data_IF_557530956511
#
_entry.id   IF_557530956511
#
_cell.length_a   1.000
_cell.length_b   1.000
_cell.length_c   1.000
_cell.angle_alpha   90.00
_cell.angle_beta   90.00
_cell.angle_gamma   90.00
#
_symmetry.space_group_name_H-M   'P 1'
#
loop_
_entity.id
_entity.type
_entity.pdbx_description
1 polymer ?
2 non-polymer ?
3 non-polymer ?
4 non-polymer ?
5 water ?
#
# COMPACT_ATOMS: atom_id res chain seq x y z
N UNK A 1 13.53 20.85 -1.13
CA UNK A 1 13.06 19.77 -2.00
C UNK A 1 12.62 18.53 -1.22
N UNK A 2 11.36 18.13 -1.41
CA UNK A 2 10.87 16.91 -0.77
C UNK A 2 11.66 15.71 -1.27
N UNK A 3 11.69 14.66 -0.46
CA UNK A 3 12.38 13.43 -0.82
C UNK A 3 11.83 12.30 0.02
N UNK A 4 12.00 11.07 -0.44
CA UNK A 4 11.58 9.91 0.36
C UNK A 4 12.36 9.90 1.68
N UNK A 5 13.61 10.36 1.61
CA UNK A 5 14.44 10.45 2.80
C UNK A 5 13.86 11.41 3.83
N UNK A 6 13.36 12.55 3.37
CA UNK A 6 12.80 13.56 4.26
C UNK A 6 11.52 13.03 4.89
N UNK A 7 10.69 12.42 4.06
CA UNK A 7 9.45 11.82 4.55
C UNK A 7 9.74 10.75 5.60
N UNK A 8 10.71 9.89 5.34
CA UNK A 8 11.09 8.86 6.30
C UNK A 8 11.49 9.45 7.66
N UNK A 9 12.31 10.49 7.64
CA UNK A 9 12.74 11.15 8.87
C UNK A 9 11.57 11.73 9.65
N UNK A 10 10.66 12.37 8.92
CA UNK A 10 9.50 12.99 9.55
C UNK A 10 8.61 11.96 10.18
N UNK A 11 8.35 10.87 9.46
CA UNK A 11 7.48 9.80 9.98
C UNK A 11 8.06 9.18 11.24
N UNK A 12 9.36 8.92 11.22
CA UNK A 12 10.00 8.23 12.35
C UNK A 12 9.88 9.02 13.65
N UNK A 13 9.81 10.34 13.56
CA UNK A 13 9.65 11.16 14.75
C UNK A 13 8.29 11.84 14.87
N UNK A 14 7.35 11.42 14.02
CA UNK A 14 6.06 12.10 13.90
C UNK A 14 5.17 11.98 15.11
N UNK A 15 4.54 13.09 15.50
CA UNK A 15 3.52 13.03 16.54
C UNK A 15 2.27 13.79 16.13
N UNK A 16 1.94 13.67 14.86
CA UNK A 16 0.84 14.44 14.29
C UNK A 16 -0.54 13.81 14.54
N UNK A 17 -0.60 12.56 14.97
CA UNK A 17 -1.87 12.05 15.48
C UNK A 17 -1.64 11.22 16.74
N UNK A 18 -2.71 10.79 17.39
CA UNK A 18 -2.56 10.15 18.69
C UNK A 18 -1.90 8.77 18.63
N UNK A 19 -1.69 8.23 17.45
CA UNK A 19 -1.11 6.90 17.34
C UNK A 19 0.35 6.85 17.80
N UNK A 20 1.04 7.99 17.82
CA UNK A 20 2.46 7.97 18.14
C UNK A 20 2.70 7.40 19.54
N UNK A 21 1.76 7.65 20.47
CA UNK A 21 1.96 7.29 21.84
C UNK A 21 2.08 5.80 22.10
N UNK A 22 1.58 4.98 21.18
CA UNK A 22 1.52 3.54 21.37
C UNK A 22 2.70 2.80 20.74
N UNK A 23 3.40 3.48 19.85
CA UNK A 23 4.29 2.77 18.95
C UNK A 23 5.65 2.43 19.55
N UNK A 24 6.26 1.41 18.97
CA UNK A 24 7.68 1.14 19.14
C UNK A 24 8.40 1.83 18.00
N UNK A 25 7.97 1.55 16.78
CA UNK A 25 8.53 2.21 15.59
C UNK A 25 7.46 2.63 14.62
N UNK A 26 7.54 3.86 14.11
CA UNK A 26 6.70 4.27 12.98
C UNK A 26 7.20 3.50 11.78
N UNK A 27 6.36 3.36 10.75
CA UNK A 27 6.70 2.56 9.57
C UNK A 27 6.47 3.38 8.31
N UNK A 28 7.51 4.09 7.84
CA UNK A 28 7.33 4.96 6.66
C UNK A 28 7.14 4.20 5.35
N UNK A 29 7.67 2.99 5.26
CA UNK A 29 7.60 2.26 4.00
C UNK A 29 9.03 2.07 3.52
N UNK A 30 9.23 1.16 2.57
CA UNK A 30 10.56 0.88 2.07
C UNK A 30 10.50 0.43 0.62
N UNK A 31 11.59 0.66 -0.11
CA UNK A 31 11.69 0.15 -1.45
C UNK A 31 12.33 1.10 -2.42
N UNK A 32 12.27 0.74 -3.69
CA UNK A 32 12.96 1.46 -4.75
C UNK A 32 12.29 2.79 -5.06
N UNK A 33 13.03 3.90 -5.01
CA UNK A 33 12.40 5.19 -5.25
C UNK A 33 11.87 5.37 -6.66
N UNK A 34 12.32 4.53 -7.58
CA UNK A 34 11.82 4.57 -8.96
C UNK A 34 11.04 3.29 -9.26
N UNK A 35 10.43 2.73 -8.22
CA UNK A 35 9.56 1.56 -8.40
C UNK A 35 8.47 1.79 -9.44
N UNK A 36 8.29 0.81 -10.31
CA UNK A 36 7.10 0.86 -11.18
C UNK A 36 5.84 0.43 -10.46
N UNK A 37 5.97 -0.40 -9.43
CA UNK A 37 4.79 -0.83 -8.67
C UNK A 37 4.90 -0.42 -7.21
N UNK A 38 3.87 0.24 -6.73
CA UNK A 38 3.82 0.69 -5.36
C UNK A 38 2.66 -0.05 -4.70
N UNK A 39 2.91 -0.65 -3.53
CA UNK A 39 1.86 -1.36 -2.77
C UNK A 39 1.48 -0.52 -1.57
N UNK A 40 0.19 -0.36 -1.36
CA UNK A 40 -0.27 0.42 -0.20
C UNK A 40 -1.25 -0.36 0.62
N UNK A 41 -0.88 -0.65 1.87
CA UNK A 41 -1.80 -1.30 2.79
C UNK A 41 -2.52 -0.33 3.71
N UNK A 42 -3.10 -0.89 4.76
CA UNK A 42 -3.88 -0.14 5.74
C UNK A 42 -3.01 0.56 6.80
N UNK A 43 -2.39 -0.24 7.65
CA UNK A 43 -1.56 0.26 8.75
C UNK A 43 -0.69 -0.87 9.24
N UNK A 44 0.41 -0.54 9.91
CA UNK A 44 1.27 -1.56 10.52
C UNK A 44 0.54 -2.46 11.48
N UNK A 45 0.89 -3.74 11.48
CA UNK A 45 0.48 -4.58 12.58
C UNK A 45 1.58 -4.72 13.62
N UNK A 46 1.47 -5.77 14.43
CA UNK A 46 2.37 -5.97 15.55
C UNK A 46 3.84 -6.12 15.14
N UNK A 47 4.11 -6.99 14.16
CA UNK A 47 5.49 -7.23 13.77
C UNK A 47 6.08 -6.03 13.04
N UNK A 48 5.24 -5.34 12.30
CA UNK A 48 5.67 -4.13 11.61
C UNK A 48 6.11 -3.06 12.61
N UNK A 49 5.32 -2.89 13.66
CA UNK A 49 5.62 -1.96 14.74
C UNK A 49 6.94 -2.30 15.41
N UNK A 50 7.11 -3.59 15.71
CA UNK A 50 8.33 -4.05 16.36
C UNK A 50 9.55 -3.79 15.49
N UNK A 51 9.37 -3.96 14.18
CA UNK A 51 10.52 -3.92 13.26
C UNK A 51 10.74 -2.60 12.55
N UNK A 52 9.74 -1.73 12.50
CA UNK A 52 9.82 -0.50 11.73
C UNK A 52 9.72 -0.68 10.21
N UNK A 53 9.13 -1.79 9.80
CA UNK A 53 9.11 -2.22 8.39
C UNK A 53 7.70 -2.64 8.02
N UNK A 54 7.25 -2.38 6.78
CA UNK A 54 5.90 -2.78 6.39
C UNK A 54 5.82 -4.25 5.99
N UNK A 55 4.66 -4.86 6.20
CA UNK A 55 4.37 -6.20 5.71
C UNK A 55 5.50 -7.21 5.99
N UNK A 56 5.72 -7.47 7.28
CA UNK A 56 6.74 -8.47 7.68
C UNK A 56 6.17 -9.60 8.54
N UNK A 57 4.93 -9.46 8.95
CA UNK A 57 4.25 -10.53 9.68
C UNK A 57 3.72 -11.57 8.70
N UNK A 58 2.82 -12.43 9.16
CA UNK A 58 2.26 -13.49 8.31
C UNK A 58 1.65 -12.95 7.01
N UNK A 59 0.82 -11.92 7.11
CA UNK A 59 0.21 -11.35 5.92
C UNK A 59 1.29 -10.80 5.01
N UNK A 60 2.28 -10.15 5.61
CA UNK A 60 3.37 -9.64 4.83
C UNK A 60 4.22 -10.69 4.11
N UNK A 61 4.46 -11.82 4.77
CA UNK A 61 5.20 -12.91 4.17
C UNK A 61 4.44 -13.46 2.96
N UNK A 62 3.12 -13.49 3.04
CA UNK A 62 2.30 -13.92 1.91
C UNK A 62 2.43 -12.90 0.78
N UNK A 63 2.37 -11.61 1.12
CA UNK A 63 2.55 -10.58 0.12
C UNK A 63 3.91 -10.74 -0.58
N UNK A 64 4.97 -10.91 0.19
CA UNK A 64 6.29 -11.09 -0.41
C UNK A 64 6.33 -12.28 -1.36
N UNK A 65 5.70 -13.37 -0.97
CA UNK A 65 5.68 -14.57 -1.79
C UNK A 65 4.94 -14.31 -3.10
N UNK A 66 3.81 -13.59 -3.06
CA UNK A 66 3.09 -13.30 -4.30
C UNK A 66 3.89 -12.37 -5.20
N UNK A 67 4.51 -11.36 -4.59
CA UNK A 67 5.31 -10.46 -5.37
C UNK A 67 6.44 -11.23 -6.08
N UNK A 68 7.07 -12.15 -5.36
CA UNK A 68 8.16 -12.93 -5.94
C UNK A 68 7.69 -13.95 -6.96
N UNK A 69 6.71 -14.78 -6.59
CA UNK A 69 6.35 -15.91 -7.43
C UNK A 69 5.44 -15.53 -8.58
N UNK A 70 4.58 -14.54 -8.38
CA UNK A 70 3.62 -14.19 -9.40
C UNK A 70 4.05 -12.96 -10.21
N UNK A 71 4.61 -11.94 -9.56
CA UNK A 71 5.08 -10.77 -10.30
C UNK A 71 6.52 -10.90 -10.77
N UNK A 72 7.27 -11.77 -10.12
CA UNK A 72 8.66 -11.98 -10.47
C UNK A 72 9.56 -10.87 -9.97
N UNK A 73 9.23 -10.32 -8.80
CA UNK A 73 9.99 -9.19 -8.24
C UNK A 73 10.45 -9.42 -6.80
N UNK A 74 11.60 -8.84 -6.44
CA UNK A 74 12.03 -8.79 -5.06
C UNK A 74 11.43 -7.57 -4.39
N UNK A 75 11.34 -7.57 -3.06
CA UNK A 75 10.82 -6.38 -2.39
C UNK A 75 11.63 -5.13 -2.70
N UNK A 76 12.94 -5.27 -2.87
CA UNK A 76 13.76 -4.10 -3.13
C UNK A 76 13.52 -3.50 -4.52
N UNK A 77 12.70 -4.17 -5.35
CA UNK A 77 12.41 -3.61 -6.67
C UNK A 77 11.07 -2.90 -6.71
N UNK A 78 10.32 -2.96 -5.60
CA UNK A 78 9.01 -2.28 -5.54
C UNK A 78 9.02 -1.31 -4.38
N UNK A 79 7.93 -0.58 -4.17
CA UNK A 79 7.84 0.26 -2.98
C UNK A 79 6.61 -0.15 -2.21
N UNK A 80 6.76 -0.30 -0.89
CA UNK A 80 5.67 -0.83 -0.06
C UNK A 80 5.43 0.08 1.13
N UNK A 81 4.20 0.53 1.32
CA UNK A 81 3.89 1.36 2.45
C UNK A 81 2.42 1.19 2.82
N UNK A 82 1.90 2.08 3.65
CA UNK A 82 0.53 2.03 4.15
C UNK A 82 -0.05 3.44 4.20
N UNK A 83 -1.37 3.54 4.22
CA UNK A 83 -2.01 4.85 4.29
C UNK A 83 -1.79 5.48 5.68
N UNK A 84 -1.72 4.65 6.72
CA UNK A 84 -1.39 5.11 8.06
C UNK A 84 -0.10 4.42 8.48
N UNK A 85 0.79 5.15 9.12
CA UNK A 85 2.13 4.62 9.32
C UNK A 85 2.51 4.21 10.75
N UNK A 86 1.54 4.30 11.68
CA UNK A 86 1.73 3.74 13.01
C UNK A 86 0.64 2.74 13.32
N UNK A 87 0.99 1.76 14.13
CA UNK A 87 0.05 0.70 14.55
C UNK A 87 -1.07 1.20 15.45
N UNK A 88 -2.32 1.08 15.01
CA UNK A 88 -3.40 1.46 15.91
C UNK A 88 -3.46 0.48 17.06
N UNK A 89 -3.87 0.95 18.24
CA UNK A 89 -3.99 0.10 19.43
C UNK A 89 -5.04 -0.98 19.26
N UNK A 90 -4.87 -2.09 19.98
CA UNK A 90 -6.00 -2.99 20.24
C UNK A 90 -6.50 -3.72 18.99
N UNK A 91 -5.67 -3.83 17.96
CA UNK A 91 -6.01 -4.51 16.69
C UNK A 91 -7.05 -3.71 15.85
N UNK A 92 -7.35 -2.47 16.23
CA UNK A 92 -8.37 -1.69 15.52
C UNK A 92 -7.87 -1.09 14.21
N UNK A 93 -8.82 -0.65 13.39
CA UNK A 93 -8.47 0.11 12.18
C UNK A 93 -8.21 1.57 12.53
N UNK A 94 -7.46 2.30 11.67
CA UNK A 94 -7.22 3.73 11.87
C UNK A 94 -8.51 4.51 11.95
N UNK A 95 -8.56 5.54 12.79
CA UNK A 95 -9.71 6.46 12.79
C UNK A 95 -9.64 7.31 11.53
N UNK A 96 -10.71 8.02 11.22
CA UNK A 96 -10.67 8.90 10.06
C UNK A 96 -9.70 10.05 10.32
N UNK A 97 -9.67 10.57 11.54
CA UNK A 97 -8.76 11.67 11.85
C UNK A 97 -7.30 11.21 11.77
N UNK A 98 -7.06 9.91 11.92
CA UNK A 98 -5.71 9.39 11.81
C UNK A 98 -5.33 9.26 10.32
N UNK A 99 -6.28 8.83 9.50
CA UNK A 99 -6.02 8.77 8.07
C UNK A 99 -5.81 10.18 7.53
N UNK A 100 -6.64 11.11 7.96
CA UNK A 100 -6.51 12.51 7.55
C UNK A 100 -5.14 13.08 7.95
N UNK A 101 -4.67 12.73 9.15
CA UNK A 101 -3.40 13.26 9.65
C UNK A 101 -2.20 12.66 8.93
N UNK A 102 -2.26 11.37 8.63
CA UNK A 102 -1.10 10.67 8.12
C UNK A 102 -1.02 10.63 6.60
N UNK A 103 -2.18 10.66 5.96
CA UNK A 103 -2.17 10.45 4.52
C UNK A 103 -1.33 11.46 3.69
N UNK A 104 -1.10 12.70 4.19
CA UNK A 104 -0.23 13.55 3.38
C UNK A 104 1.16 12.97 3.13
N UNK A 105 1.64 12.08 4.02
CA UNK A 105 2.91 11.40 3.79
C UNK A 105 2.80 10.50 2.58
N UNK A 106 1.72 9.74 2.49
CA UNK A 106 1.51 8.88 1.30
C UNK A 106 1.40 9.72 0.00
N UNK A 107 0.63 10.79 0.05
CA UNK A 107 0.52 11.74 -1.07
C UNK A 107 1.92 12.15 -1.53
N UNK A 108 2.77 12.48 -0.56
CA UNK A 108 4.11 12.96 -0.88
C UNK A 108 4.95 11.84 -1.47
N UNK A 109 4.74 10.62 -1.00
CA UNK A 109 5.51 9.48 -1.48
C UNK A 109 5.11 9.17 -2.93
N UNK A 110 3.80 9.20 -3.18
CA UNK A 110 3.31 9.02 -4.55
C UNK A 110 3.84 10.12 -5.47
N UNK A 111 3.85 11.37 -4.99
CA UNK A 111 4.32 12.51 -5.78
C UNK A 111 5.73 12.32 -6.28
N UNK A 112 6.54 11.68 -5.44
CA UNK A 112 7.94 11.49 -5.74
C UNK A 112 8.15 10.25 -6.60
N UNK A 113 7.56 9.13 -6.20
CA UNK A 113 7.76 7.89 -6.92
C UNK A 113 7.10 7.87 -8.30
N UNK A 114 5.87 8.38 -8.40
CA UNK A 114 5.08 8.32 -9.63
C UNK A 114 5.10 6.95 -10.27
N UNK A 115 4.67 5.93 -9.52
CA UNK A 115 4.70 4.56 -10.05
C UNK A 115 3.76 4.35 -11.24
N UNK A 116 4.09 3.37 -12.06
CA UNK A 116 3.20 2.95 -13.14
C UNK A 116 1.89 2.39 -12.57
N UNK A 117 2.01 1.65 -11.49
CA UNK A 117 0.88 0.95 -10.88
C UNK A 117 0.89 1.17 -9.38
N UNK A 118 -0.28 1.49 -8.83
CA UNK A 118 -0.46 1.40 -7.38
C UNK A 118 -1.41 0.25 -7.08
N UNK A 119 -0.93 -0.72 -6.31
CA UNK A 119 -1.80 -1.81 -5.86
C UNK A 119 -2.33 -1.46 -4.48
N UNK A 120 -3.64 -1.26 -4.37
CA UNK A 120 -4.23 -0.87 -3.09
C UNK A 120 -4.76 -2.14 -2.44
N UNK A 121 -4.05 -2.53 -1.40
CA UNK A 121 -4.33 -3.78 -0.69
C UNK A 121 -5.37 -3.52 0.39
N UNK A 122 -6.62 -3.86 0.10
CA UNK A 122 -7.68 -3.79 1.09
C UNK A 122 -8.52 -2.53 1.00
N UNK A 123 -9.55 -2.45 1.84
CA UNK A 123 -10.55 -1.41 1.68
C UNK A 123 -10.10 -0.02 2.09
N UNK A 124 -9.21 0.08 3.08
CA UNK A 124 -8.85 1.40 3.56
C UNK A 124 -8.00 2.14 2.54
N UNK A 125 -6.99 1.45 2.04
CA UNK A 125 -6.09 2.10 1.09
C UNK A 125 -6.83 2.35 -0.21
N UNK A 126 -7.67 1.40 -0.61
CA UNK A 126 -8.44 1.57 -1.85
C UNK A 126 -9.40 2.75 -1.72
N UNK A 127 -10.14 2.83 -0.62
CA UNK A 127 -11.02 3.96 -0.42
C UNK A 127 -10.27 5.29 -0.43
N UNK A 128 -9.09 5.32 0.21
CA UNK A 128 -8.32 6.56 0.26
C UNK A 128 -7.88 6.99 -1.15
N UNK A 129 -7.27 6.07 -1.88
CA UNK A 129 -6.75 6.42 -3.20
C UNK A 129 -7.91 6.75 -4.15
N UNK A 130 -9.03 6.01 -4.05
CA UNK A 130 -10.20 6.36 -4.86
C UNK A 130 -10.67 7.78 -4.58
N UNK A 131 -10.53 8.23 -3.33
CA UNK A 131 -10.95 9.58 -2.99
C UNK A 131 -10.04 10.63 -3.64
N UNK A 132 -8.75 10.34 -3.72
CA UNK A 132 -7.81 11.22 -4.42
C UNK A 132 -8.06 11.23 -5.93
N UNK A 133 -8.47 10.07 -6.47
CA UNK A 133 -8.76 9.92 -7.90
C UNK A 133 -10.04 10.57 -8.31
N UNK A 134 -10.96 10.67 -7.36
CA UNK A 134 -12.32 11.04 -7.67
C UNK A 134 -13.10 9.89 -8.27
N UNK A 135 -12.68 8.67 -7.99
CA UNK A 135 -13.32 7.45 -8.46
C UNK A 135 -14.32 6.99 -7.39
N UNK A 136 -15.53 6.65 -7.82
CA UNK A 136 -16.55 6.22 -6.86
C UNK A 136 -16.17 4.92 -6.13
N UNK A 137 -16.26 4.96 -4.80
CA UNK A 137 -15.98 3.77 -4.01
C UNK A 137 -17.25 3.23 -3.37
N UNK A 138 -17.59 2.00 -3.73
CA UNK A 138 -18.73 1.29 -3.18
C UNK A 138 -18.26 0.38 -2.06
N UNK A 139 -17.59 -0.71 -2.41
CA UNK A 139 -16.97 -1.60 -1.42
C UNK A 139 -15.74 -2.23 -2.04
N UNK A 140 -14.83 -2.75 -1.24
CA UNK A 140 -13.68 -3.42 -1.84
C UNK A 140 -14.13 -4.63 -2.67
N UNK A 141 -15.19 -5.32 -2.25
CA UNK A 141 -15.64 -6.51 -2.97
C UNK A 141 -16.07 -6.10 -4.38
N UNK A 142 -16.70 -4.95 -4.47
CA UNK A 142 -17.31 -4.54 -5.74
C UNK A 142 -16.30 -3.91 -6.68
N UNK A 143 -15.19 -3.41 -6.14
CA UNK A 143 -14.27 -2.66 -6.98
C UNK A 143 -12.95 -3.37 -7.24
N UNK A 144 -12.63 -4.41 -6.47
CA UNK A 144 -11.35 -5.10 -6.68
C UNK A 144 -11.30 -5.86 -8.00
N UNK A 145 -10.07 -6.13 -8.44
CA UNK A 145 -9.82 -7.07 -9.51
C UNK A 145 -9.83 -6.46 -10.89
N UNK A 146 -9.82 -5.14 -10.96
CA UNK A 146 -9.64 -4.51 -12.25
C UNK A 146 -8.87 -3.22 -12.09
N UNK A 147 -8.42 -2.66 -13.22
CA UNK A 147 -7.62 -1.46 -13.17
C UNK A 147 -8.44 -0.19 -13.38
N UNK A 148 -7.96 0.88 -12.75
CA UNK A 148 -8.60 2.18 -12.80
C UNK A 148 -7.53 3.20 -13.20
N UNK A 149 -7.78 3.99 -14.22
CA UNK A 149 -6.75 4.93 -14.65
C UNK A 149 -6.83 6.23 -13.85
N UNK A 150 -5.72 6.60 -13.23
CA UNK A 150 -5.63 7.84 -12.48
C UNK A 150 -4.77 8.81 -13.28
N UNK A 151 -5.38 9.80 -13.91
CA UNK A 151 -4.59 10.85 -14.53
C UNK A 151 -4.00 11.71 -13.42
N UNK A 152 -2.67 11.70 -13.32
CA UNK A 152 -2.03 12.41 -12.22
C UNK A 152 -0.77 13.11 -12.69
N UNK A 153 -0.75 14.43 -12.53
CA UNK A 153 0.34 15.29 -13.01
C UNK A 153 0.55 15.00 -14.49
N UNK A 154 1.79 14.72 -14.88
CA UNK A 154 2.10 14.56 -16.30
C UNK A 154 1.82 13.14 -16.80
N UNK A 155 1.49 12.24 -15.88
CA UNK A 155 1.37 10.83 -16.21
C UNK A 155 -0.02 10.26 -15.98
N UNK A 156 -0.14 8.96 -16.22
CA UNK A 156 -1.27 8.17 -15.78
C UNK A 156 -0.74 7.18 -14.78
N UNK A 157 -1.52 6.89 -13.75
CA UNK A 157 -1.17 5.83 -12.81
C UNK A 157 -2.29 4.81 -12.87
N UNK A 158 -1.92 3.53 -12.98
CA UNK A 158 -2.92 2.47 -12.98
C UNK A 158 -3.16 2.02 -11.55
N UNK A 159 -4.38 2.18 -11.07
CA UNK A 159 -4.70 1.77 -9.71
C UNK A 159 -5.41 0.42 -9.74
N UNK A 160 -4.90 -0.52 -8.97
CA UNK A 160 -5.47 -1.86 -8.98
C UNK A 160 -5.79 -2.33 -7.56
N UNK A 161 -7.08 -2.31 -7.20
CA UNK A 161 -7.41 -2.72 -5.85
C UNK A 161 -7.46 -4.24 -5.71
N UNK A 162 -6.99 -4.78 -4.59
CA UNK A 162 -7.15 -6.19 -4.27
C UNK A 162 -7.61 -6.37 -2.83
N UNK A 163 -7.93 -7.61 -2.45
CA UNK A 163 -8.18 -7.91 -1.05
C UNK A 163 -6.88 -7.76 -0.31
N UNK A 164 -6.95 -7.54 0.99
CA UNK A 164 -5.75 -7.44 1.77
C UNK A 164 -5.18 -8.84 1.97
N UNK A 165 -3.85 -8.97 2.00
CA UNK A 165 -3.24 -10.30 2.13
C UNK A 165 -3.67 -11.04 3.39
N UNK A 166 -3.89 -10.32 4.47
CA UNK A 166 -4.35 -10.93 5.72
C UNK A 166 -5.64 -11.71 5.50
N UNK A 167 -6.48 -11.27 4.56
CA UNK A 167 -7.77 -11.94 4.33
C UNK A 167 -7.58 -13.27 3.63
N UNK A 168 -6.40 -13.48 3.06
CA UNK A 168 -6.12 -14.69 2.29
C UNK A 168 -5.37 -15.74 3.09
N UNK A 169 -4.95 -15.39 4.29
CA UNK A 169 -4.17 -16.30 5.11
C UNK A 169 -4.90 -17.61 5.44
N UNK A 170 -6.18 -17.52 5.76
CA UNK A 170 -6.91 -18.72 6.19
C UNK A 170 -8.15 -18.96 5.35
N UNK A 171 -8.09 -18.56 4.09
CA UNK A 171 -9.21 -18.67 3.17
C UNK A 171 -8.69 -19.04 1.79
N UNK A 172 -8.64 -20.33 1.49
CA UNK A 172 -8.06 -20.83 0.23
C UNK A 172 -8.69 -20.20 -1.00
N UNK A 173 -10.00 -19.99 -0.97
CA UNK A 173 -10.65 -19.39 -2.12
C UNK A 173 -10.29 -17.92 -2.34
N UNK A 174 -10.26 -17.16 -1.25
CA UNK A 174 -9.91 -15.75 -1.33
C UNK A 174 -8.45 -15.60 -1.75
N UNK A 175 -7.62 -16.53 -1.30
CA UNK A 175 -6.24 -16.53 -1.73
C UNK A 175 -6.13 -16.73 -3.23
N UNK A 176 -6.89 -17.67 -3.78
CA UNK A 176 -6.83 -17.90 -5.21
C UNK A 176 -7.22 -16.65 -5.97
N UNK A 177 -8.18 -15.91 -5.43
CA UNK A 177 -8.63 -14.67 -6.08
C UNK A 177 -7.53 -13.61 -6.06
N UNK A 178 -6.85 -13.52 -4.93
CA UNK A 178 -5.73 -12.59 -4.78
C UNK A 178 -4.59 -12.96 -5.74
N UNK A 179 -4.30 -14.25 -5.88
CA UNK A 179 -3.28 -14.69 -6.80
C UNK A 179 -3.62 -14.34 -8.23
N UNK A 180 -4.89 -14.50 -8.59
CA UNK A 180 -5.35 -14.15 -9.92
C UNK A 180 -5.25 -12.65 -10.14
N UNK A 181 -5.55 -11.88 -9.10
CA UNK A 181 -5.41 -10.43 -9.16
C UNK A 181 -3.94 -10.08 -9.39
N UNK A 182 -3.01 -10.81 -8.76
CA UNK A 182 -1.59 -10.51 -8.95
C UNK A 182 -1.13 -10.91 -10.35
N UNK A 183 -1.72 -11.96 -10.92
CA UNK A 183 -1.44 -12.33 -12.31
C UNK A 183 -1.84 -11.19 -13.25
N UNK A 184 -2.98 -10.55 -12.97
CA UNK A 184 -3.42 -9.43 -13.77
C UNK A 184 -2.50 -8.24 -13.61
N UNK A 185 -2.02 -8.03 -12.39
CA UNK A 185 -1.08 -6.96 -12.11
C UNK A 185 0.22 -7.25 -12.88
N UNK A 186 0.64 -8.51 -12.95
CA UNK A 186 1.87 -8.79 -13.71
C UNK A 186 1.68 -8.40 -15.16
N UNK A 187 0.54 -8.77 -15.74
CA UNK A 187 0.30 -8.46 -17.15
C UNK A 187 0.32 -6.95 -17.36
N UNK A 188 -0.32 -6.18 -16.48
CA UNK A 188 -0.27 -4.72 -16.60
C UNK A 188 1.15 -4.17 -16.49
N UNK A 189 1.97 -4.78 -15.66
CA UNK A 189 3.32 -4.27 -15.42
C UNK A 189 4.24 -4.49 -16.59
N UNK A 190 4.08 -5.63 -17.27
CA UNK A 190 4.99 -5.97 -18.36
C UNK A 190 4.53 -5.52 -19.74
N UNK A 191 3.32 -4.99 -19.83
CA UNK A 191 2.73 -4.60 -21.12
C UNK A 191 2.90 -3.10 -21.35
N UNK A 192 3.51 -2.71 -22.49
CA UNK A 192 3.69 -1.28 -22.78
C UNK A 192 2.35 -0.55 -22.90
N UNK A 193 2.30 0.71 -22.48
CA UNK A 193 1.14 1.54 -22.75
C UNK A 193 0.99 1.78 -24.26
N UNK A 194 -0.23 1.62 -24.78
CA UNK A 194 -0.49 1.88 -26.19
C UNK A 194 -1.82 2.60 -26.40
#
# INVERSE_FOLDING_TARGET
>A
MDSLEKIKEEVISCKKCKLWQFRTNAVPGEGYPKAEIMFVGEAPGENEDKEGRPFVGAAGKLLTQMIKEILGLERDQVFITNVVKCRPPNNRDPEEDEITACSPYLDRQIDIIMPKIIVTLGRHSTKYIFSKMGENFSSITKVRGKSYVWKYKEKEIIVFPTYHPAAALYNPNLRKILEEDFKKIRELAITPKR
#
